data_IF_190553689556
#
_entry.id   IF_190553689556
#
_cell.length_a   1.000
_cell.length_b   1.000
_cell.length_c   1.000
_cell.angle_alpha   90.00
_cell.angle_beta   90.00
_cell.angle_gamma   90.00
#
_symmetry.space_group_name_H-M   'P 1'
#
loop_
_entity.id
_entity.type
_entity.pdbx_description
1 polymer ?
#
# COMPACT_ATOMS: atom_id res chain seq x y z
N UNK A 1 -6.36 -19.80 14.00
CA UNK A 1 -4.91 -19.87 14.49
C UNK A 1 -4.52 -18.51 14.45
N UNK A 2 -4.81 -17.68 15.60
CA UNK A 2 -3.95 -16.32 15.91
C UNK A 2 -2.45 -16.84 15.53
N UNK A 3 -1.52 -16.04 14.28
CA UNK A 3 -0.07 -16.00 13.92
C UNK A 3 0.57 -15.17 15.58
N UNK A 4 1.29 -15.65 15.31
CA UNK A 4 2.04 -14.66 16.47
C UNK A 4 2.50 -13.59 15.78
N UNK A 5 2.91 -12.41 16.81
CA UNK A 5 3.28 -11.21 16.59
C UNK A 5 4.83 -11.65 16.13
N UNK A 6 4.84 -11.75 14.48
CA UNK A 6 6.57 -11.88 14.56
C UNK A 6 6.76 -10.40 14.55
N UNK A 7 8.17 -10.39 15.49
CA UNK A 7 9.22 -9.72 15.54
C UNK A 7 9.74 -9.09 14.64
N UNK A 8 9.20 -9.19 13.27
CA UNK A 8 10.04 -9.33 11.72
C UNK A 8 9.93 -8.34 10.46
N UNK A 9 10.23 -8.15 9.97
CA UNK A 9 9.61 -7.22 8.76
C UNK A 9 8.37 -7.99 8.09
N UNK A 10 7.22 -7.18 7.79
CA UNK A 10 6.29 -7.03 7.26
C UNK A 10 5.86 -7.11 5.52
N UNK A 11 5.15 -8.42 4.99
CA UNK A 11 5.31 -8.22 3.77
C UNK A 11 3.83 -7.70 3.34
N UNK A 12 3.53 -6.38 2.53
CA UNK A 12 2.31 -5.82 2.73
C UNK A 12 1.95 -6.18 0.89
N UNK A 13 1.17 -6.78 0.33
CA UNK A 13 0.97 -7.39 -0.53
C UNK A 13 -0.56 -6.87 -1.39
N UNK A 14 -0.31 -5.69 -2.93
CA UNK A 14 -1.15 -5.34 -3.68
C UNK A 14 -1.94 -6.09 -4.75
N UNK A 15 -3.18 -5.75 -4.48
CA UNK A 15 -4.08 -7.27 -5.56
C UNK A 15 -5.09 -6.19 -6.14
N UNK A 16 -5.79 -6.58 -6.84
CA UNK A 16 -6.84 -6.00 -7.78
C UNK A 16 -7.92 -7.15 -8.64
N UNK A 17 -7.28 -7.86 -7.98
CA UNK A 17 -8.54 -9.17 -8.66
C UNK A 17 -8.44 -10.55 -7.64
N UNK A 18 -9.42 -11.28 -7.43
CA UNK A 18 -9.88 -12.70 -6.77
C UNK A 18 -8.03 -13.62 -7.09
N UNK A 19 -7.76 -13.59 -8.28
CA UNK A 19 -6.54 -14.29 -8.46
C UNK A 19 -5.57 -14.12 -7.51
N UNK A 20 -5.22 -12.70 -8.06
CA UNK A 20 -4.24 -12.02 -7.01
C UNK A 20 -4.92 -11.98 -5.24
N UNK A 21 -5.46 -11.71 -4.99
CA UNK A 21 -6.09 -12.33 -3.13
C UNK A 21 -5.69 -13.64 -3.21
N UNK A 22 -5.70 -14.78 -3.66
CA UNK A 22 -5.43 -16.13 -3.41
C UNK A 22 -4.21 -16.39 -3.42
N UNK A 23 -3.35 -15.51 -4.42
CA UNK A 23 -2.13 -15.90 -4.82
C UNK A 23 -0.83 -15.27 -3.52
N UNK A 24 -1.53 -13.73 -2.99
CA UNK A 24 -0.82 -13.56 -1.93
C UNK A 24 -0.83 -14.36 -0.67
N UNK A 25 -2.17 -14.21 -0.80
CA UNK A 25 -2.47 -15.46 0.63
C UNK A 25 -1.41 -17.14 0.69
N UNK A 26 -1.34 -17.37 -0.51
CA UNK A 26 -0.75 -18.44 -0.74
C UNK A 26 0.81 -18.39 -0.85
N UNK A 27 0.99 -17.05 -0.83
CA UNK A 27 2.89 -16.72 -1.08
C UNK A 27 2.84 -16.37 0.33
N UNK A 28 1.99 -15.84 0.95
CA UNK A 28 2.48 -15.76 2.74
C UNK A 28 2.80 -14.30 2.82
N UNK A 29 1.89 -13.15 2.05
CA UNK A 29 2.07 -12.00 2.71
C UNK A 29 1.11 -11.74 4.07
N UNK A 30 1.63 -10.97 4.70
CA UNK A 30 1.50 -10.48 5.84
C UNK A 30 -0.41 -9.82 6.10
N UNK A 31 0.21 -9.06 5.22
CA UNK A 31 -1.05 -8.10 4.87
C UNK A 31 -1.86 -8.46 3.46
N UNK A 32 -2.54 -7.33 2.64
CA UNK A 32 -3.08 -7.17 1.55
C UNK A 32 -3.64 -5.99 1.86
N UNK A 33 -3.24 -4.96 0.40
CA UNK A 33 -3.95 -4.16 -0.48
C UNK A 33 -5.22 -4.26 -1.31
N UNK A 34 -6.12 -4.23 -1.03
CA UNK A 34 -6.91 -3.89 -1.88
C UNK A 34 -7.26 -3.08 -2.70
N UNK A 35 -7.01 -2.76 -3.73
CA UNK A 35 -7.32 -1.82 -5.21
C UNK A 35 -8.09 -2.77 -6.14
N UNK A 36 -8.51 -1.55 -7.05
CA UNK A 36 -9.02 -1.68 -8.64
C UNK A 36 -7.77 -0.90 -9.28
N UNK A 37 -7.55 -1.50 -10.86
CA UNK A 37 -6.94 -0.79 -11.49
C UNK A 37 -5.20 -0.07 -11.57
N UNK A 38 -4.57 -1.27 -11.04
CA UNK A 38 -3.47 -1.02 -10.07
C UNK A 38 -2.19 -0.38 -11.32
N UNK A 39 -2.41 -0.47 -12.79
CA UNK A 39 -2.31 0.12 -14.03
C UNK A 39 -1.65 1.85 -13.44
N UNK A 40 -2.92 2.46 -12.63
CA UNK A 40 -2.51 3.76 -12.44
C UNK A 40 -2.21 4.13 -11.00
N UNK A 41 -1.75 2.96 -10.36
CA UNK A 41 -1.31 3.44 -8.89
C UNK A 41 -2.38 3.12 -7.81
N UNK A 42 -3.57 2.00 -7.93
CA UNK A 42 -4.51 1.40 -7.43
C UNK A 42 -5.55 2.50 -7.15
N UNK A 43 -6.80 1.90 -7.49
CA UNK A 43 -8.55 2.94 -7.34
C UNK A 43 -8.52 2.31 -5.98
N UNK A 44 -10.16 2.51 -5.00
CA UNK A 44 -10.85 1.97 -4.33
C UNK A 44 -11.49 0.65 -5.39
N UNK A 45 -11.36 -0.88 -4.23
CA UNK A 45 -12.02 -1.70 -4.91
C UNK A 45 -13.18 -2.02 -5.27
N UNK A 46 -13.94 -3.21 -5.77
CA UNK A 46 -15.27 -3.54 -5.84
C UNK A 46 -15.27 -3.86 -4.53
N UNK A 47 -17.07 -3.11 -3.86
CA UNK A 47 -17.54 -4.11 -3.16
C UNK A 47 -17.56 -5.41 -2.73
N UNK A 48 -17.34 -6.02 -4.18
CA UNK A 48 -17.35 -7.83 -4.14
C UNK A 48 -15.91 -7.93 -3.93
N UNK A 49 -14.69 -7.23 -4.46
CA UNK A 49 -13.62 -8.25 -3.91
C UNK A 49 -13.37 -7.55 -2.39
N UNK A 50 -13.40 -6.38 -2.37
CA UNK A 50 -13.09 -6.30 -1.12
C UNK A 50 -14.27 -7.38 0.12
N UNK A 51 -15.57 -7.74 0.06
CA UNK A 51 -16.43 -9.28 0.50
C UNK A 51 -15.56 -10.24 0.49
N UNK A 52 -14.67 -10.79 -0.69
CA UNK A 52 -14.43 -11.70 -0.35
C UNK A 52 -13.08 -11.63 0.18
N UNK A 53 -12.42 -11.10 0.08
CA UNK A 53 -11.24 -10.62 0.62
C UNK A 53 -11.32 -11.04 2.45
N UNK A 54 -12.30 -10.09 2.88
CA UNK A 54 -13.24 -10.32 4.19
C UNK A 54 -13.52 -11.55 4.61
N UNK A 55 -14.08 -12.42 3.69
CA UNK A 55 -14.44 -13.54 3.83
C UNK A 55 -12.97 -14.88 4.29
N UNK A 56 -12.09 -14.28 3.49
CA UNK A 56 -11.09 -14.92 3.58
C UNK A 56 -10.47 -15.11 5.08
N UNK A 57 -10.43 -13.78 5.86
CA UNK A 57 -10.37 -13.69 7.30
C UNK A 57 -8.87 -13.15 7.41
N UNK A 58 -8.25 -12.87 6.06
CA UNK A 58 -7.08 -11.89 6.07
C UNK A 58 -7.00 -10.97 6.33
N UNK A 59 -5.80 -10.29 6.75
CA UNK A 59 -5.59 -8.78 7.26
C UNK A 59 -5.42 -8.46 5.74
N UNK A 60 -6.59 -7.30 5.64
CA UNK A 60 -6.50 -6.34 4.21
C UNK A 60 -7.06 -4.97 4.49
N UNK A 61 -6.31 -4.29 3.76
CA UNK A 61 -6.54 -2.79 3.89
C UNK A 61 -7.13 -2.72 2.70
N UNK A 62 -8.34 -1.63 2.37
CA UNK A 62 -8.96 -1.18 1.40
C UNK A 62 -8.45 0.43 0.61
N UNK A 63 -7.94 0.57 -0.46
CA UNK A 63 -7.45 1.73 -0.82
C UNK A 63 -8.86 2.53 -0.88
N UNK A 64 -8.75 3.87 -0.46
CA UNK A 64 -9.79 4.97 -1.01
C UNK A 64 -9.22 6.04 -1.91
N UNK A 65 -9.40 5.75 -3.29
CA UNK A 65 -9.28 7.14 -4.29
C UNK A 65 -10.28 6.56 -5.09
N UNK A 66 -11.02 7.50 -5.36
CA UNK A 66 -12.31 7.71 -6.07
C UNK A 66 -11.69 7.62 -7.88
N UNK A 67 -10.70 8.06 -7.85
CA UNK A 67 -10.50 8.59 -8.98
C UNK A 67 -8.51 8.34 -9.73
N UNK A 68 -8.35 8.19 -11.17
CA UNK A 68 -6.94 8.29 -11.24
C UNK A 68 -6.42 9.59 -11.45
N UNK A 69 -5.35 10.04 -11.31
CA UNK A 69 -4.56 11.27 -11.74
C UNK A 69 -4.25 11.97 -10.15
N UNK A 70 -4.26 13.02 -10.00
CA UNK A 70 -3.68 13.61 -8.83
C UNK A 70 -5.11 13.36 -7.92
N UNK A 71 -4.19 13.97 -6.43
CA UNK A 71 -5.16 13.77 -5.12
C UNK A 71 -5.53 14.74 -4.54
N UNK A 72 -5.11 15.76 -5.49
CA UNK A 72 -6.56 17.31 -5.15
C UNK A 72 -8.48 16.50 -5.15
N UNK A 73 -8.55 16.80 -4.05
CA UNK A 73 -10.30 16.26 -4.20
C UNK A 73 -10.67 17.63 -3.77
N UNK A 74 -11.84 17.09 -4.43
CA UNK A 74 -13.24 18.05 -4.21
C UNK A 74 -14.32 17.35 -3.49
N UNK A 75 -15.72 18.39 -2.77
CA UNK A 75 -16.39 18.00 -1.95
C UNK A 75 -17.51 16.47 -2.17
N UNK A 76 -17.23 16.55 -3.69
CA UNK A 76 -17.99 15.22 -4.47
C UNK A 76 -17.07 13.91 -4.17
N UNK A 77 -15.83 14.17 -4.65
CA UNK A 77 -14.85 13.45 -4.07
C UNK A 77 -14.57 12.80 -2.58
N UNK A 78 -14.99 13.66 -1.95
CA UNK A 78 -14.59 13.67 -0.39
C UNK A 78 -16.11 12.78 0.34
N UNK A 79 -16.95 13.10 -0.69
CA UNK A 79 -18.41 12.11 0.02
C UNK A 79 -18.50 10.65 -0.67
N UNK A 80 -17.50 10.65 -1.97
CA UNK A 80 -17.53 9.09 -2.29
C UNK A 80 -16.62 8.68 -1.85
N UNK A 81 -15.74 9.18 -1.02
CA UNK A 81 -14.23 8.33 -0.48
C UNK A 81 -14.78 7.91 1.22
N UNK A 82 -16.03 8.96 1.94
CA UNK A 82 -16.67 8.98 2.70
C UNK A 82 -17.19 7.28 3.04
N UNK A 83 -18.64 7.19 1.30
CA UNK A 83 -19.22 6.32 1.47
C UNK A 83 -18.35 4.58 1.43
N UNK A 84 -17.47 4.99 0.87
CA UNK A 84 -16.38 4.13 0.59
C UNK A 84 -15.50 3.38 1.39
N UNK A 85 -15.61 3.94 2.68
CA UNK A 85 -15.06 4.48 4.06
C UNK A 85 -15.79 3.07 4.80
N UNK A 86 -17.55 3.69 5.26
CA UNK A 86 -18.38 3.27 5.19
C UNK A 86 -18.44 1.32 5.08
N UNK A 87 -18.18 1.66 3.70
CA UNK A 87 -18.41 0.48 3.00
C UNK A 87 -17.20 -0.85 3.64
N UNK A 88 -16.02 -0.73 3.98
CA UNK A 88 -14.97 -1.20 4.17
C UNK A 88 -15.50 -1.73 5.88
N UNK A 89 -15.72 -0.84 6.69
CA UNK A 89 -16.14 -0.71 7.82
C UNK A 89 -17.43 -1.86 7.97
N UNK A 90 -18.38 -1.76 6.87
CA UNK A 90 -19.75 -2.07 7.09
C UNK A 90 -19.38 -4.36 6.56
N UNK A 91 -18.34 -4.32 5.97
CA UNK A 91 -17.83 -5.75 5.45
C UNK A 91 -16.49 -6.23 6.75
N UNK A 92 -16.30 -5.16 7.70
CA UNK A 92 -15.74 -5.92 8.69
C UNK A 92 -14.10 -5.99 8.33
N UNK A 93 -13.76 -5.37 6.98
CA UNK A 93 -12.04 -4.93 7.02
C UNK A 93 -11.48 -4.34 8.05
N UNK A 94 -9.87 -4.54 7.97
CA UNK A 94 -9.58 -3.95 9.48
C UNK A 94 -8.87 -2.49 9.35
N UNK A 95 -9.10 -2.02 7.90
CA UNK A 95 -8.23 -0.40 7.43
C UNK A 95 -8.81 -0.21 6.00
N UNK A 96 -8.10 0.98 5.88
CA UNK A 96 -8.19 2.28 4.69
C UNK A 96 -7.07 2.59 4.47
N UNK A 97 -6.64 2.68 3.18
CA UNK A 97 -5.41 3.48 2.82
C UNK A 97 -5.75 4.66 1.67
N UNK A 98 -5.34 5.90 2.65
CA UNK A 98 -5.88 7.04 2.01
C UNK A 98 -4.80 8.09 1.60
N UNK A 99 -4.55 9.20 0.96
CA UNK A 99 -4.36 10.04 1.23
C UNK A 99 -5.16 11.37 0.58
N UNK A 100 -4.63 12.55 0.54
CA UNK A 100 -5.09 13.81 0.01
C UNK A 100 -3.86 14.94 -0.12
N UNK A 101 -4.08 15.78 -0.92
CA UNK A 101 -3.34 16.72 -1.20
C UNK A 101 -3.66 17.86 -1.87
N UNK A 102 -3.29 19.23 -1.85
CA UNK A 102 -3.48 20.86 -1.87
C UNK A 102 -3.07 20.60 -3.31
N UNK A 103 -3.30 21.67 -4.23
CA UNK A 103 -2.76 21.95 -5.28
C UNK A 103 -1.35 22.39 -5.76
N UNK A 104 -0.55 22.88 -3.94
CA UNK A 104 0.74 23.22 -4.04
C UNK A 104 1.53 21.91 -3.94
N UNK A 105 0.96 20.52 -3.71
CA UNK A 105 1.24 19.63 -3.62
C UNK A 105 1.65 18.70 -2.28
N UNK A 106 1.45 20.02 -0.73
CA UNK A 106 1.52 19.70 0.26
C UNK A 106 0.37 18.77 0.35
N UNK A 107 0.32 17.86 1.88
CA UNK A 107 -0.28 17.37 2.33
C UNK A 107 -2.33 18.18 2.44
N UNK A 108 -3.51 18.06 2.46
CA UNK A 108 -4.47 18.41 2.57
C UNK A 108 -4.87 17.62 3.71
N UNK A 109 -4.59 18.75 5.01
CA UNK A 109 -4.08 18.39 6.58
C UNK A 109 -6.35 18.27 6.63
N UNK A 110 -6.81 19.18 5.74
CA UNK A 110 -8.25 19.48 6.08
C UNK A 110 -9.40 18.44 5.63
N UNK A 111 -8.93 18.19 4.36
CA UNK A 111 -9.76 16.76 3.62
C UNK A 111 -9.36 15.71 4.53
N UNK A 112 -7.90 15.38 5.10
CA UNK A 112 -7.61 14.14 5.64
C UNK A 112 -8.41 14.44 7.20
N UNK A 113 -8.56 14.93 7.61
CA UNK A 113 -8.99 15.13 8.93
C UNK A 113 -10.47 14.82 8.74
N UNK A 114 -10.97 14.98 7.84
CA UNK A 114 -12.55 14.81 7.27
C UNK A 114 -12.89 13.05 7.21
N UNK A 115 -11.60 12.74 6.54
CA UNK A 115 -11.59 11.34 6.00
C UNK A 115 -11.21 10.45 7.39
N UNK A 116 -10.43 10.58 8.09
CA UNK A 116 -9.34 10.00 9.56
C UNK A 116 -11.55 10.12 10.43
N UNK A 117 -11.93 11.12 10.59
CA UNK A 117 -12.85 10.92 11.37
C UNK A 117 -14.00 9.93 10.62
N UNK A 118 -14.51 9.85 9.53
CA UNK A 118 -15.28 8.90 8.97
C UNK A 118 -14.29 7.51 9.08
N UNK A 119 -13.16 7.16 9.23
CA UNK A 119 -12.47 6.30 9.14
C UNK A 119 -12.42 5.56 10.66
N UNK A 120 -12.67 6.07 11.70
CA UNK A 120 -12.87 6.26 13.01
C UNK A 120 -12.65 4.56 13.31
N UNK A 121 -11.82 4.15 14.34
CA UNK A 121 -11.70 2.70 14.81
C UNK A 121 -10.97 1.70 13.47
N UNK A 122 -11.16 2.04 12.66
CA UNK A 122 -10.62 1.70 11.25
C UNK A 122 -8.71 1.58 11.25
N UNK A 123 -7.95 0.80 11.40
CA UNK A 123 -6.51 1.09 10.94
C UNK A 123 -6.26 1.83 9.68
N UNK A 124 -5.36 2.68 9.98
CA UNK A 124 -5.02 4.16 8.32
C UNK A 124 -3.58 3.85 8.35
N UNK A 125 -3.40 3.69 7.14
CA UNK A 125 -2.30 3.52 5.89
C UNK A 125 -2.41 4.72 5.23
N UNK A 126 -1.35 6.12 5.61
CA UNK A 126 -1.18 6.87 3.89
C UNK A 126 -0.28 6.49 3.27
N UNK A 127 -0.69 6.81 1.82
CA UNK A 127 -0.91 6.05 0.62
C UNK A 127 0.11 7.23 -0.09
N UNK A 128 1.43 7.00 -1.16
CA UNK A 128 2.15 7.75 -1.50
C UNK A 128 1.75 8.68 -2.19
N UNK A 129 0.23 9.64 -1.70
CA UNK A 129 0.75 11.32 -1.61
C UNK A 129 1.68 11.77 -1.08
N UNK A 130 2.37 11.21 -0.01
CA UNK A 130 3.49 11.75 0.93
C UNK A 130 4.74 11.94 -0.16
N UNK A 131 5.03 11.36 -1.46
CA UNK A 131 6.07 10.99 -2.63
C UNK A 131 6.04 12.18 -3.32
N UNK A 132 4.67 13.20 -3.38
CA UNK A 132 4.93 14.22 -4.19
C UNK A 132 4.80 15.76 -3.34
N UNK A 133 4.87 15.66 -2.33
CA UNK A 133 4.59 16.37 -1.30
C UNK A 133 6.33 17.39 -1.19
N UNK A 134 6.34 19.17 -1.13
CA UNK A 134 7.54 19.29 -1.34
C UNK A 134 8.30 19.01 -0.16
N UNK A 135 8.08 18.92 1.15
CA UNK A 135 8.68 18.61 2.38
C UNK A 135 8.01 17.60 2.94
N UNK A 136 8.77 16.00 3.38
CA UNK A 136 8.40 15.00 3.63
C UNK A 136 8.28 14.68 4.83
N UNK A 137 9.08 15.29 5.38
CA UNK A 137 9.47 15.34 6.86
C UNK A 137 7.69 16.04 7.43
N UNK A 138 7.68 16.88 7.17
CA UNK A 138 6.61 17.96 7.19
C UNK A 138 4.96 16.89 7.27
N UNK A 139 5.01 16.34 6.09
CA UNK A 139 3.95 15.54 5.68
C UNK A 139 3.92 14.62 6.24
N UNK A 140 5.10 13.90 6.60
CA UNK A 140 5.28 12.95 7.92
C UNK A 140 4.14 13.29 9.17
N UNK A 141 5.05 14.61 9.56
CA UNK A 141 4.55 15.26 11.22
C UNK A 141 2.98 14.95 11.14
N UNK A 142 2.30 15.46 9.73
CA UNK A 142 0.77 15.74 9.70
C UNK A 142 0.64 14.25 9.79
N UNK A 143 1.17 13.21 8.87
CA UNK A 143 0.19 11.90 9.16
C UNK A 143 0.25 11.53 10.53
N UNK A 144 1.30 11.69 11.48
CA UNK A 144 1.25 11.28 13.09
C UNK A 144 0.31 11.88 13.35
N UNK A 145 0.16 13.27 13.65
CA UNK A 145 -0.97 14.32 14.13
C UNK A 145 -2.32 13.69 14.16
N UNK A 146 -2.68 13.22 12.65
CA UNK A 146 -4.23 12.49 12.32
C UNK A 146 -3.91 10.75 12.39
N UNK A 147 -2.83 10.76 13.22
CA UNK A 147 -3.44 9.62 13.81
C UNK A 147 -3.28 8.33 12.69
N UNK A 148 -2.05 8.13 11.94
CA UNK A 148 -1.88 7.14 10.73
C UNK A 148 -1.04 5.98 11.83
N UNK A 149 -1.47 4.93 11.27
CA UNK A 149 -0.76 3.55 11.82
C UNK A 149 0.90 3.56 11.23
N UNK A 150 0.65 4.05 9.56
CA UNK A 150 1.81 4.01 8.92
C UNK A 150 1.67 4.64 7.54
N UNK A 151 2.88 4.81 7.18
CA UNK A 151 3.07 6.09 5.49
C UNK A 151 3.56 5.20 4.84
N UNK A 152 2.84 4.71 3.48
CA UNK A 152 3.51 3.39 2.23
C UNK A 152 4.55 4.84 1.34
N UNK A 153 5.90 5.37 1.24
CA UNK A 153 6.71 5.76 0.30
C UNK A 153 7.41 5.27 -0.56
N UNK A 154 7.76 5.92 -1.58
CA UNK A 154 9.07 5.82 -2.20
C UNK A 154 9.57 6.39 -2.08
N UNK A 155 10.32 7.28 -0.68
CA UNK A 155 11.42 8.59 -0.65
C UNK A 155 11.47 9.43 -1.40
N UNK A 156 9.85 10.14 -1.96
CA UNK A 156 9.99 11.07 -3.00
C UNK A 156 10.67 11.01 -4.34
N UNK A 157 11.01 9.52 -4.55
CA UNK A 157 11.87 9.00 -5.80
C UNK A 157 10.60 8.10 -6.53
N UNK A 158 11.11 7.77 -7.77
CA UNK A 158 10.39 6.34 -8.79
C UNK A 158 9.98 5.60 -8.27
N UNK A 159 11.01 5.39 -7.59
CA UNK A 159 11.34 3.50 -6.61
C UNK A 159 11.82 3.62 -5.46
N UNK A 160 11.42 3.01 -4.52
CA UNK A 160 12.18 2.60 -3.03
C UNK A 160 13.48 3.04 -3.29
N UNK A 161 14.64 1.92 -3.71
CA UNK A 161 15.93 1.65 -4.21
C UNK A 161 16.45 3.38 -4.30
N UNK A 162 16.09 3.67 -5.38
CA UNK A 162 16.22 5.22 -5.60
C UNK A 162 16.01 6.27 -4.49
N UNK A 163 14.53 6.29 -3.39
CA UNK A 163 14.85 6.84 -2.83
C UNK A 163 14.78 6.88 -1.28
N UNK A 164 16.02 5.40 -1.38
CA UNK A 164 16.27 5.00 0.03
C UNK A 164 16.79 5.55 1.38
N UNK A 165 17.62 6.61 0.65
CA UNK A 165 18.33 7.75 2.00
C UNK A 165 17.28 8.68 2.32
N UNK A 166 16.07 9.53 1.97
CA UNK A 166 14.61 10.09 2.53
C UNK A 166 14.06 8.66 3.13
N UNK A 167 14.14 7.39 2.76
CA UNK A 167 13.40 6.26 3.53
C UNK A 167 13.96 6.37 4.63
N UNK A 168 15.13 6.41 4.93
CA UNK A 168 16.00 6.39 6.16
C UNK A 168 15.85 7.70 7.14
N UNK A 169 15.67 8.64 6.20
CA UNK A 169 15.34 10.09 7.14
C UNK A 169 13.94 10.18 7.52
N UNK A 170 13.32 9.63 7.08
CA UNK A 170 11.91 9.47 7.56
C UNK A 170 11.57 8.24 8.46
N UNK A 171 12.06 7.24 8.43
CA UNK A 171 12.53 6.32 9.81
C UNK A 171 12.86 6.84 10.83
N UNK A 172 13.68 7.62 10.86
CA UNK A 172 14.91 8.51 12.10
C UNK A 172 13.92 9.39 12.31
N UNK A 173 12.95 9.92 11.69
CA UNK A 173 12.38 11.13 12.65
C UNK A 173 11.20 10.49 12.69
N UNK A 174 10.35 9.40 12.07
CA UNK A 174 9.23 8.61 12.66
C UNK A 174 9.47 8.15 14.29
N UNK A 175 10.80 7.75 15.13
CA UNK A 175 11.04 7.33 16.00
C UNK A 175 10.13 6.88 16.80
N UNK A 176 9.88 5.45 15.94
CA UNK A 176 8.80 4.90 15.88
C UNK A 176 7.07 5.17 16.02
N UNK A 177 6.92 6.58 16.18
CA UNK A 177 5.73 6.96 16.76
C UNK A 177 4.74 6.60 15.53
N UNK A 178 5.03 6.21 14.47
CA UNK A 178 4.22 6.10 13.18
C UNK A 178 5.13 4.92 12.29
N UNK A 179 4.46 3.97 11.31
CA UNK A 179 5.30 2.81 11.20
C UNK A 179 6.07 3.14 9.59
N UNK A 180 6.98 3.30 8.97
CA UNK A 180 7.44 4.07 7.30
C UNK A 180 7.18 2.85 6.68
N UNK A 181 6.62 2.62 5.31
CA UNK A 181 6.09 1.29 4.27
C UNK A 181 7.15 1.62 3.20
N UNK A 182 8.44 0.77 2.72
CA UNK A 182 9.16 0.93 1.79
C UNK A 182 8.19 0.67 0.65
N UNK A 183 7.87 1.14 -0.75
CA UNK A 183 7.25 0.54 -1.83
C UNK A 183 7.46 1.30 -2.96
N UNK A 184 6.85 0.52 -3.79
CA UNK A 184 7.46 0.73 -5.41
C UNK A 184 8.79 0.41 -5.86
N UNK A 185 8.66 -0.62 -6.92
CA UNK A 185 9.66 -1.45 -7.28
C UNK A 185 10.28 -2.38 -6.24
N UNK A 186 9.67 -2.64 -5.09
CA UNK A 186 10.62 -3.81 -4.00
C UNK A 186 10.06 -5.37 -4.81
N UNK A 187 11.43 -5.83 -5.01
CA UNK A 187 11.08 -7.15 -5.79
C UNK A 187 12.08 -7.54 -4.25
N UNK A 188 12.23 -9.70 -5.13
CA UNK A 188 13.06 -10.42 -3.97
C UNK A 188 14.40 -10.00 -4.18
N UNK A 189 15.09 -9.50 -5.08
CA UNK A 189 16.47 -9.34 -5.46
C UNK A 189 17.08 -7.63 -4.61
N UNK A 190 15.89 -7.15 -4.19
CA UNK A 190 16.45 -5.59 -3.62
C UNK A 190 16.07 -5.46 -2.37
N UNK A 191 15.26 -6.31 -1.91
CA UNK A 191 14.69 -6.41 -0.66
C UNK A 191 15.26 -6.00 0.84
N UNK A 192 16.41 -6.85 0.64
CA UNK A 192 16.98 -7.37 1.60
C UNK A 192 18.03 -5.79 1.79
N UNK A 193 18.64 -5.39 0.85
CA UNK A 193 19.47 -4.25 0.81
C UNK A 193 18.46 -3.30 0.97
N UNK A 194 17.64 -2.94 0.66
CA UNK A 194 16.45 -1.66 0.99
C UNK A 194 16.10 -1.67 2.45
N UNK A 195 15.56 -2.74 3.13
CA UNK A 195 15.27 -2.89 4.42
C UNK A 195 16.77 -2.61 5.31
N UNK A 196 18.02 -3.22 5.10
CA UNK A 196 19.25 -2.79 5.92
C UNK A 196 19.71 -1.02 5.54
N UNK A 197 19.75 -0.64 4.76
CA UNK A 197 19.97 0.67 4.10
C UNK A 197 19.02 1.67 5.47
N UNK A 198 17.61 1.37 5.22
CA UNK A 198 16.50 2.39 5.65
C UNK A 198 16.09 1.86 7.20
N UNK A 199 16.24 1.16 7.52
CA UNK A 199 15.58 0.20 8.91
C UNK A 199 14.51 0.46 8.63
N UNK A 200 13.45 0.17 7.33
CA UNK A 200 12.11 -0.21 8.03
C UNK A 200 11.85 -1.43 8.07
N UNK A 201 10.80 -1.82 8.81
CA UNK A 201 10.16 -2.73 9.30
C UNK A 201 8.79 -3.47 8.80
N UNK A 202 8.16 -2.88 7.47
CA UNK A 202 7.32 -2.61 6.30
C UNK A 202 7.77 -2.59 4.86
N UNK A 203 7.33 -3.89 3.92
CA UNK A 203 8.03 -3.37 2.67
C UNK A 203 6.33 -4.11 2.06
N UNK A 204 6.03 -2.64 0.85
CA UNK A 204 5.20 -3.17 -0.06
C UNK A 204 5.59 -3.55 -1.28
N UNK A 205 4.97 -4.68 -1.85
CA UNK A 205 5.30 -5.10 -3.18
C UNK A 205 3.72 -5.19 -3.62
N UNK A 206 3.33 -5.35 -5.81
CA UNK A 206 3.13 -6.00 -5.94
C UNK A 206 2.86 -7.80 -6.58
N UNK A 207 4.28 -8.11 -6.46
CA UNK A 207 4.45 -9.24 -6.46
C UNK A 207 4.06 -9.59 -8.26
N UNK A 208 4.11 -8.95 -8.61
CA UNK A 208 3.23 -8.92 -10.31
C UNK A 208 4.23 -9.29 -11.37
N UNK A 209 3.99 -10.60 -11.85
CA UNK A 209 4.59 -10.51 -13.17
C UNK A 209 3.69 -10.64 -14.70
N UNK A 210 4.06 -10.83 -15.64
CA UNK A 210 3.89 -10.71 -16.74
C UNK A 210 2.97 -11.94 -17.17
N UNK A 211 1.53 -11.92 -17.64
CA UNK A 211 0.88 -12.98 -18.26
C UNK A 211 1.62 -14.51 -18.74
N UNK A 212 1.20 -15.35 -18.74
CA UNK A 212 2.03 -16.25 -19.82
C UNK A 212 1.79 -16.02 -20.87
N UNK A 213 0.42 -15.50 -21.56
CA UNK A 213 -0.40 -15.36 -22.86
C UNK A 213 -0.73 -13.79 -22.90
N UNK A 214 -0.76 -13.47 -23.37
CA UNK A 214 -1.39 -11.89 -23.79
C UNK A 214 -1.56 -12.19 -25.01
N UNK A 215 -3.35 -12.27 -24.97
CA UNK A 215 -3.94 -12.35 -26.54
C UNK A 215 -4.12 -10.62 -27.12
N UNK A 216 -3.63 -10.95 -28.06
CA UNK A 216 -3.51 -10.03 -28.83
C UNK A 216 -4.75 -8.78 -29.52
N UNK A 217 -5.86 -9.79 -29.72
CA UNK A 217 -7.18 -9.32 -29.32
C UNK A 217 -7.57 -8.17 -28.23
N UNK A 218 -6.89 -8.71 -27.10
CA UNK A 218 -7.50 -7.95 -25.73
C UNK A 218 -6.95 -6.76 -25.62
N UNK A 219 -5.70 -6.71 -26.67
CA UNK A 219 -4.55 -5.45 -26.12
C UNK A 219 -5.02 -4.67 -27.46
N UNK A 220 -5.55 -5.16 -28.84
CA UNK A 220 -5.82 -4.53 -29.67
C UNK A 220 -6.95 -3.35 -29.56
N UNK A 221 -8.09 -3.82 -28.47
CA UNK A 221 -9.20 -3.52 -28.29
C UNK A 221 -9.17 -2.37 -26.77
N UNK A 222 -7.96 -2.48 -26.40
CA UNK A 222 -7.44 -1.44 -25.18
C UNK A 222 -7.87 -2.25 -24.26
N UNK A 223 -8.95 -3.48 -23.80
CA UNK A 223 -9.34 -4.40 -22.70
C UNK A 223 -7.98 -4.72 -21.89
N UNK A 224 -6.43 -5.12 -22.05
CA UNK A 224 -5.34 -5.08 -21.36
C UNK A 224 -4.13 -3.89 -21.97
N UNK A 225 -4.01 -3.50 -20.97
CA UNK A 225 -2.83 -3.04 -20.73
C UNK A 225 -1.61 -3.03 -21.10
N UNK A 226 -0.50 -2.58 -22.30
CA UNK A 226 0.70 -3.53 -22.38
C UNK A 226 1.64 -3.41 -21.08
N UNK A 227 2.18 -4.58 -20.63
CA UNK A 227 2.75 -4.54 -19.54
C UNK A 227 1.73 -4.91 -18.21
N UNK A 228 0.70 -4.78 -18.81
CA UNK A 228 -0.37 -5.80 -17.45
C UNK A 228 0.41 -7.06 -17.00
N UNK A 229 0.01 -6.82 -15.66
CA UNK A 229 1.01 -7.89 -14.68
C UNK A 229 -0.32 -8.44 -13.48
N UNK A 230 0.04 -9.71 -12.96
CA UNK A 230 -0.69 -10.31 -12.20
C UNK A 230 -0.28 -10.95 -11.12
N UNK A 231 -0.51 -10.55 -10.03
CA UNK A 231 -0.07 -11.14 -8.48
C UNK A 231 0.72 -12.81 -8.85
N UNK A 232 1.72 -13.14 -8.69
CA UNK A 232 2.39 -14.11 -8.62
C UNK A 232 2.77 -15.08 -7.14
N UNK A 233 2.37 -16.03 -6.49
CA UNK A 233 2.17 -16.73 -5.73
C UNK A 233 4.14 -16.89 -5.47
N UNK A 234 4.33 -17.57 -6.60
CA UNK A 234 6.39 -17.84 -6.45
C UNK A 234 7.04 -16.46 -6.16
N UNK A 235 6.60 -15.53 -6.68
CA UNK A 235 7.19 -13.73 -6.40
C UNK A 235 7.26 -13.85 -4.94
N UNK A 236 5.63 -13.64 -4.70
CA UNK A 236 5.16 -13.62 -2.98
C UNK A 236 6.23 -14.39 -2.01
N UNK A 237 6.43 -15.63 -2.56
CA UNK A 237 7.10 -16.49 -1.47
C UNK A 237 8.26 -16.27 -1.77
N UNK A 238 9.12 -16.20 -2.49
CA UNK A 238 10.49 -15.62 -2.53
C UNK A 238 10.71 -14.13 -1.91
N UNK A 239 9.97 -13.65 -2.42
CA UNK A 239 9.39 -11.90 -0.80
C UNK A 239 9.90 -12.53 0.21
N UNK A 240 8.92 -13.11 0.77
CA UNK A 240 8.19 -13.79 2.42
C UNK A 240 9.49 -13.77 2.66
N UNK A 241 10.08 -15.20 1.84
CA UNK A 241 11.16 -15.55 2.30
C UNK A 241 12.42 -14.79 2.44
N UNK A 242 12.63 -13.96 1.46
CA UNK A 242 14.03 -12.93 1.61
C UNK A 242 13.92 -12.36 3.07
N UNK A 243 12.77 -11.61 3.47
CA UNK A 243 13.02 -10.77 4.18
C UNK A 243 12.86 -11.40 5.86
N UNK A 244 12.36 -12.49 5.68
CA UNK A 244 12.36 -13.49 6.96
C UNK A 244 13.68 -14.17 7.11
N UNK A 245 14.51 -14.15 6.39
CA UNK A 245 16.06 -15.01 6.21
C UNK A 245 16.73 -13.52 7.56
N UNK A 246 16.23 -12.12 7.08
CA UNK A 246 17.04 -11.05 7.73
C UNK A 246 17.22 -11.12 9.13
N UNK A 247 16.04 -12.00 9.68
CA UNK A 247 15.40 -11.92 11.14
C UNK A 247 16.30 -13.44 11.97
N UNK A 248 16.97 -13.85 11.20
CA UNK A 248 17.85 -14.93 11.87
C UNK A 248 19.00 -14.64 11.87
N UNK A 249 19.72 -13.76 11.54
CA UNK A 249 21.11 -13.27 10.99
C UNK A 249 21.74 -11.96 11.91
N UNK A 250 20.94 -10.96 12.07
CA UNK A 250 20.82 -9.70 12.61
C UNK A 250 19.55 -8.52 12.31
N UNK A 251 19.59 -8.45 13.79
CA UNK A 251 18.49 -7.41 14.06
C UNK A 251 19.65 -6.66 15.15
N UNK A 252 20.29 -5.40 14.98
CA UNK A 252 20.73 -4.56 16.11
C UNK A 252 19.85 -4.26 17.37
#
# INVERSE_FOLDING_TARGET
MTRAETNGVRLEVCVDSPAGVAAAIKGGADRLELCAALVVGGLTPSRGLMALAAASGWPAYAMIRPRPGDFVYGPADLDVMGDDIDTVRALGLPGVVLGASLPSGELDAAALSILVDRAGGLGMTLHRAIDLTPDPIEALDIAIELGFERVLTSGCARTAVEGAETIAELVDHAQGRISIMAGSGVTPDNAVDLIRQTGVTEVHASCGMAPAVVDQHLLHFGFVQPGARETDAATVMWLAAAIRDIEADQWP
#
